data_IF_063506399857
#
_entry.id   IF_063506399857
#
_cell.length_a   1.000
_cell.length_b   1.000
_cell.length_c   1.000
_cell.angle_alpha   90.00
_cell.angle_beta   90.00
_cell.angle_gamma   90.00
#
_symmetry.space_group_name_H-M   'P 1'
#
loop_
_entity.id
_entity.type
_entity.pdbx_description
1 polymer ?
#
# COMPACT_ATOMS: atom_id res chain seq x y z
N UNK A 1 -8.96 25.52 4.28
CA UNK A 1 -10.68 25.41 4.43
C UNK A 1 -11.12 25.11 3.39
N UNK A 2 -10.37 25.44 2.07
CA UNK A 2 -10.25 24.39 0.24
C UNK A 2 -10.48 22.92 0.84
N UNK A 3 -9.72 21.84 1.46
CA UNK A 3 -10.26 20.68 1.50
C UNK A 3 -11.54 20.45 2.84
N UNK A 4 -11.70 21.27 4.03
CA UNK A 4 -12.56 20.80 4.08
C UNK A 4 -13.77 21.26 3.05
N UNK A 5 -14.27 21.85 2.36
CA UNK A 5 -15.29 22.12 1.30
C UNK A 5 -15.27 20.92 0.51
N UNK A 6 -14.08 20.77 -0.22
CA UNK A 6 -14.05 19.72 -0.92
C UNK A 6 -14.62 18.42 -0.18
N UNK A 7 -13.92 17.87 0.95
CA UNK A 7 -14.39 16.95 1.74
C UNK A 7 -15.95 16.86 2.67
N UNK A 8 -16.41 18.25 2.45
CA UNK A 8 -17.94 18.29 2.87
C UNK A 8 -18.90 17.87 1.09
N UNK A 9 -18.28 18.72 -0.04
CA UNK A 9 -19.07 18.11 -0.95
C UNK A 9 -18.92 16.66 -1.43
N UNK A 10 -17.78 16.02 -1.18
CA UNK A 10 -17.46 14.11 -1.10
C UNK A 10 -18.80 13.38 0.11
N UNK A 11 -18.82 13.99 1.14
CA UNK A 11 -19.53 13.58 1.85
C UNK A 11 -21.22 13.68 1.60
N UNK A 12 -21.83 14.96 1.06
CA UNK A 12 -22.86 15.20 0.34
C UNK A 12 -23.15 13.88 -0.82
N UNK A 13 -22.34 13.99 -1.74
CA UNK A 13 -22.67 12.85 -2.65
C UNK A 13 -23.11 11.65 -2.30
N UNK A 14 -21.54 11.37 -1.18
CA UNK A 14 -21.72 9.76 -0.50
C UNK A 14 -22.43 9.60 -0.02
N UNK A 15 -23.66 10.48 0.90
CA UNK A 15 -24.84 10.10 1.65
C UNK A 15 -26.48 10.31 0.62
N UNK A 16 -26.18 11.35 -0.34
CA UNK A 16 -27.72 11.11 -1.37
C UNK A 16 -27.47 10.66 -2.46
N UNK A 17 -26.55 10.52 -3.18
CA UNK A 17 -26.58 9.82 -4.71
C UNK A 17 -27.15 8.71 -4.62
N UNK A 18 -27.34 7.71 -5.87
CA UNK A 18 -27.85 6.65 -5.96
C UNK A 18 -26.71 5.68 -6.46
N UNK A 19 -25.58 6.07 -7.01
CA UNK A 19 -24.31 5.81 -6.92
C UNK A 19 -23.30 6.35 -6.30
N UNK A 20 -23.21 6.04 -5.21
CA UNK A 20 -22.38 7.32 -4.22
C UNK A 20 -20.87 7.43 -4.36
N UNK A 21 -20.25 5.75 -4.22
CA UNK A 21 -19.26 5.69 -4.67
C UNK A 21 -18.62 5.97 -6.11
N UNK A 22 -19.46 5.62 -7.20
CA UNK A 22 -19.15 6.14 -8.53
C UNK A 22 -19.16 7.86 -8.57
N UNK A 23 -20.45 8.18 -8.15
CA UNK A 23 -20.21 9.83 -8.49
C UNK A 23 -19.22 10.71 -7.47
N UNK A 24 -18.73 10.11 -6.00
CA UNK A 24 -18.07 10.42 -5.64
C UNK A 24 -16.72 10.59 -6.53
N UNK A 25 -16.22 9.18 -7.17
CA UNK A 25 -15.11 9.25 -7.99
C UNK A 25 -14.87 9.72 -8.89
N UNK A 26 -16.00 10.40 -9.83
CA UNK A 26 -15.99 11.26 -10.62
C UNK A 26 -16.00 12.54 -10.32
N UNK A 27 -16.54 13.45 -8.94
CA UNK A 27 -15.76 14.56 -8.57
C UNK A 27 -14.60 14.41 -8.51
N UNK A 28 -14.02 13.30 -7.25
CA UNK A 28 -12.46 13.31 -7.08
C UNK A 28 -11.53 13.92 -8.20
N UNK A 29 -11.81 13.07 -9.49
CA UNK A 29 -11.26 13.32 -10.47
C UNK A 29 -10.86 14.84 -11.58
N UNK A 30 -12.21 15.70 -10.90
CA UNK A 30 -12.02 16.97 -11.36
C UNK A 30 -10.99 17.67 -10.22
N UNK A 31 -11.22 17.18 -8.81
CA UNK A 31 -10.26 18.04 -8.32
C UNK A 31 -8.56 17.40 -8.21
N UNK A 32 -8.76 15.92 -9.13
CA UNK A 32 -6.62 15.61 -9.22
C UNK A 32 -6.54 15.80 -10.64
N UNK A 33 -6.99 16.36 -11.50
CA UNK A 33 -6.56 16.89 -12.80
C UNK A 33 -7.06 18.22 -13.02
N UNK A 34 -6.32 19.00 -13.82
CA UNK A 34 -6.44 20.41 -14.21
C UNK A 34 -7.38 20.43 -15.82
N UNK A 35 -7.79 21.92 -15.79
CA UNK A 35 -8.19 21.54 -17.32
C UNK A 35 -7.50 22.17 -18.50
N UNK A 36 -6.76 21.87 -18.11
CA UNK A 36 -5.39 22.00 -19.42
C UNK A 36 -4.80 20.59 -19.84
N UNK A 37 -4.66 19.74 -18.58
CA UNK A 37 -4.99 18.40 -18.42
C UNK A 37 -6.12 17.58 -19.46
N UNK A 38 -7.23 18.18 -18.96
CA UNK A 38 -8.44 17.26 -19.29
C UNK A 38 -8.39 17.85 -21.18
N UNK A 39 -8.60 19.30 -21.23
CA UNK A 39 -8.09 19.61 -22.66
C UNK A 39 -7.26 18.91 -23.92
N UNK A 40 -5.79 18.76 -23.40
CA UNK A 40 -4.98 17.94 -24.12
C UNK A 40 -5.34 16.60 -24.49
N UNK A 41 -6.09 15.58 -23.11
CA UNK A 41 -6.47 14.70 -23.27
C UNK A 41 -8.03 14.29 -24.19
N UNK A 42 -8.41 15.22 -23.87
CA UNK A 42 -9.85 14.69 -24.63
C UNK A 42 -10.31 15.40 -25.45
N UNK A 43 -10.30 16.89 -25.97
CA UNK A 43 -9.74 17.77 -27.19
C UNK A 43 -11.89 17.47 -27.72
N UNK A 44 -12.75 18.04 -26.50
CA UNK A 44 -13.96 17.57 -27.29
C UNK A 44 -14.66 16.46 -27.60
N UNK A 45 -13.83 15.62 -28.22
CA UNK A 45 -14.07 14.06 -28.90
C UNK A 45 -14.73 13.22 -28.47
N UNK A 46 -16.03 12.65 -29.47
CA UNK A 46 -16.71 11.90 -28.65
C UNK A 46 -16.41 10.47 -28.95
N UNK A 47 -16.76 9.31 -28.13
CA UNK A 47 -16.93 7.80 -28.17
C UNK A 47 -16.96 7.46 -30.01
N UNK A 48 -16.83 6.08 -30.39
CA UNK A 48 -17.01 5.86 -31.34
C UNK A 48 -18.26 5.36 -31.77
N UNK A 49 -19.41 5.33 -30.91
CA UNK A 49 -21.25 5.51 -30.97
C UNK A 49 -21.55 6.51 -30.78
N UNK A 50 -20.76 8.17 -31.21
CA UNK A 50 -21.25 9.33 -30.66
C UNK A 50 -22.23 9.70 -30.05
N UNK A 51 -22.15 8.54 -28.38
CA UNK A 51 -23.65 9.00 -27.48
C UNK A 51 -22.72 9.39 -26.32
N UNK A 52 -21.55 9.75 -26.17
CA UNK A 52 -20.94 10.52 -25.02
C UNK A 52 -19.57 11.40 -25.47
N UNK A 53 -19.09 12.22 -24.77
CA UNK A 53 -17.82 12.17 -24.90
C UNK A 53 -16.64 11.66 -24.23
N UNK A 54 -15.42 11.49 -24.63
CA UNK A 54 -14.77 10.61 -24.46
C UNK A 54 -14.31 11.26 -22.63
N UNK A 55 -14.58 12.32 -22.13
CA UNK A 55 -13.90 12.47 -20.76
C UNK A 55 -15.24 12.45 -20.11
N UNK A 56 -16.45 12.01 -20.53
CA UNK A 56 -17.59 11.52 -19.61
C UNK A 56 -17.41 10.03 -19.62
N UNK A 57 -17.34 9.11 -20.90
CA UNK A 57 -16.68 7.83 -20.52
C UNK A 57 -15.55 7.37 -19.53
N UNK A 58 -14.26 8.31 -19.58
CA UNK A 58 -13.55 8.53 -18.87
C UNK A 58 -13.94 8.29 -17.28
N UNK A 59 -14.78 9.52 -17.30
CA UNK A 59 -15.14 9.71 -15.58
C UNK A 59 -16.03 8.23 -15.38
N UNK A 60 -16.52 7.91 -15.49
CA UNK A 60 -17.65 6.68 -15.69
C UNK A 60 -16.81 5.63 -15.43
N UNK A 61 -16.00 5.05 -16.07
CA UNK A 61 -14.93 3.90 -16.11
C UNK A 61 -14.26 4.05 -14.77
N UNK A 62 -13.47 5.66 -14.34
CA UNK A 62 -12.92 5.12 -13.04
C UNK A 62 -14.10 5.15 -11.77
N UNK A 63 -15.13 6.00 -12.22
CA UNK A 63 -16.58 5.92 -11.03
C UNK A 63 -16.55 4.25 -10.77
N UNK A 64 -16.88 3.88 -12.20
CA UNK A 64 -17.59 2.02 -12.27
C UNK A 64 -16.33 1.46 -11.21
N UNK A 65 -14.54 1.86 -11.96
CA UNK A 65 -13.56 0.73 -11.61
C UNK A 65 -13.40 0.74 -9.77
N UNK A 66 -13.64 2.23 -9.40
CA UNK A 66 -13.55 2.45 -7.66
C UNK A 66 -14.76 1.63 -7.05
N UNK A 67 -16.21 1.53 -7.47
CA UNK A 67 -17.20 0.84 -7.32
C UNK A 67 -17.12 -0.99 -6.82
N UNK A 68 -16.17 -1.38 -7.86
CA UNK A 68 -16.36 -2.51 -7.97
C UNK A 68 -15.14 -3.13 -6.70
N UNK A 69 -14.47 -2.43 -6.20
CA UNK A 69 -13.20 -2.58 -5.25
C UNK A 69 -13.14 -1.63 -3.83
N UNK A 70 -14.22 -0.81 -3.46
CA UNK A 70 -14.31 -0.22 -2.28
C UNK A 70 -15.55 -0.17 -1.65
N UNK A 71 -15.68 -0.05 -0.46
CA UNK A 71 -16.53 0.08 0.39
C UNK A 71 -17.01 1.35 0.68
N UNK A 72 -18.36 1.33 0.59
CA UNK A 72 -19.35 2.83 0.74
C UNK A 72 -18.55 3.47 2.05
N UNK A 73 -18.93 2.77 3.32
CA UNK A 73 -18.39 2.32 4.58
C UNK A 73 -16.90 2.99 4.65
N UNK A 74 -16.31 2.34 4.02
CA UNK A 74 -14.24 2.63 3.94
C UNK A 74 -14.31 4.04 3.55
N UNK A 75 -15.05 4.44 2.24
CA UNK A 75 -14.69 5.81 1.56
C UNK A 75 -15.31 7.06 2.26
N UNK A 76 -16.35 6.90 3.36
CA UNK A 76 -16.83 7.36 4.14
C UNK A 76 -16.38 8.08 5.47
N UNK A 77 -15.27 6.96 5.92
CA UNK A 77 -14.60 7.10 6.77
C UNK A 77 -13.22 7.58 6.68
N UNK A 78 -13.21 7.28 5.15
CA UNK A 78 -11.49 8.22 4.40
C UNK A 78 -11.91 9.20 4.84
N UNK A 79 -13.12 10.08 3.63
CA UNK A 79 -13.47 11.47 3.48
C UNK A 79 -13.53 11.78 5.55
N UNK A 80 -13.74 11.21 6.25
CA UNK A 80 -14.33 12.20 7.69
C UNK A 80 -12.17 12.14 7.98
N UNK A 81 -11.94 11.56 7.68
CA UNK A 81 -10.44 11.42 8.57
C UNK A 81 -9.89 12.28 7.91
N UNK A 82 -9.71 12.77 6.33
CA UNK A 82 -9.38 13.52 5.76
C UNK A 82 -9.92 15.19 5.49
N UNK A 83 -11.15 15.59 6.54
CA UNK A 83 -12.38 16.11 6.70
C UNK A 83 -11.65 16.83 8.16
N UNK A 84 -11.44 15.70 8.58
CA UNK A 84 -11.03 16.12 10.46
C UNK A 84 -9.45 15.61 11.27
N UNK A 85 -8.47 15.74 9.85
CA UNK A 85 -7.09 15.18 10.54
C UNK A 85 -6.69 17.06 11.10
N UNK A 86 -5.73 16.63 12.06
CA UNK A 86 -5.49 17.75 12.91
C UNK A 86 -4.25 17.11 14.04
N UNK A 87 -2.83 17.48 13.44
CA UNK A 87 -2.04 16.59 13.86
C UNK A 87 -1.89 17.17 15.49
N UNK A 88 -2.66 18.51 16.13
CA UNK A 88 -2.60 19.37 17.55
C UNK A 88 -3.47 18.88 18.11
N UNK A 89 -4.69 17.83 17.30
CA UNK A 89 -5.95 17.82 18.44
C UNK A 89 -5.48 16.56 19.72
N UNK A 90 -5.87 17.21 20.83
CA UNK A 90 -5.27 16.61 22.07
C UNK A 90 -3.85 16.24 21.97
N UNK A 91 -3.26 16.94 21.44
CA UNK A 91 -1.79 17.19 22.02
C UNK A 91 -1.25 18.94 22.40
N UNK A 92 0.15 18.92 21.68
CA UNK A 92 0.62 20.27 22.28
C UNK A 92 0.60 21.10 20.74
N UNK A 93 1.14 22.13 20.96
CA UNK A 93 1.03 23.38 19.61
C UNK A 93 1.45 22.56 18.47
N UNK A 94 1.31 22.93 17.43
CA UNK A 94 1.57 22.54 16.11
C UNK A 94 3.83 22.79 16.31
N UNK A 95 4.21 24.03 16.79
CA UNK A 95 5.35 24.23 16.79
C UNK A 95 6.16 22.95 17.69
N UNK A 96 5.67 22.98 18.62
CA UNK A 96 5.93 21.61 19.89
C UNK A 96 6.36 19.79 19.33
N UNK A 97 5.36 19.80 18.40
CA UNK A 97 4.62 18.64 18.07
C UNK A 97 5.91 18.87 16.66
N UNK A 98 5.95 19.60 15.85
CA UNK A 98 7.04 19.57 14.82
C UNK A 98 8.22 19.34 14.78
N UNK A 99 9.10 20.57 16.22
CA UNK A 99 10.27 19.97 17.00
C UNK A 99 10.69 19.34 17.61
N UNK A 100 9.75 18.09 17.82
CA UNK A 100 9.96 16.39 18.53
C UNK A 100 9.90 15.80 17.42
N UNK A 101 9.91 15.82 15.89
CA UNK A 101 10.05 15.33 15.17
C UNK A 101 11.77 15.56 14.39
N UNK A 102 12.34 14.31 15.00
CA UNK A 102 14.14 14.08 14.70
C UNK A 102 14.29 13.95 13.27
N UNK A 103 13.28 13.40 12.55
CA UNK A 103 13.69 13.17 10.90
C UNK A 103 13.65 14.47 9.77
N UNK A 104 14.43 14.26 8.93
CA UNK A 104 14.36 15.40 7.84
C UNK A 104 12.82 15.87 7.75
N UNK A 105 12.01 16.65 7.16
CA UNK A 105 10.72 17.13 6.66
C UNK A 105 11.25 17.26 5.29
N UNK A 106 10.44 16.34 3.72
CA UNK A 106 10.92 17.08 2.49
C UNK A 106 9.20 17.32 2.35
N UNK A 107 8.82 18.46 1.88
CA UNK A 107 7.51 18.88 1.43
C UNK A 107 7.83 18.74 -0.28
N UNK A 108 7.28 18.46 -0.98
CA UNK A 108 7.39 18.38 -1.92
C UNK A 108 5.52 18.38 -3.11
N UNK A 109 5.67 20.18 -3.36
CA UNK A 109 4.20 20.34 -4.02
C UNK A 109 4.20 19.81 -5.61
N UNK A 110 2.65 20.08 -6.31
CA UNK A 110 2.94 20.05 -7.69
C UNK A 110 2.34 21.77 -7.90
N UNK A 111 3.13 22.18 -8.86
CA UNK A 111 2.38 23.84 -9.29
C UNK A 111 0.95 23.91 -9.60
N UNK A 112 0.30 22.57 -10.11
CA UNK A 112 -0.44 22.66 -10.85
C UNK A 112 -1.53 21.99 -9.58
N UNK A 113 -1.55 21.37 -8.66
CA UNK A 113 -2.55 20.90 -7.56
C UNK A 113 -3.92 21.68 -7.36
N UNK A 114 -4.52 21.22 -7.38
CA UNK A 114 -6.16 21.59 -7.15
C UNK A 114 -6.33 21.09 -6.05
N UNK A 115 -5.72 20.05 -5.01
CA UNK A 115 -6.51 19.48 -4.40
C UNK A 115 -5.40 20.11 -3.38
N UNK A 116 -4.35 19.56 -3.06
CA UNK A 116 -3.28 20.15 -2.00
C UNK A 116 -2.27 21.04 -2.63
N UNK A 117 -2.98 22.16 -2.22
CA UNK A 117 -2.24 23.55 -3.23
C UNK A 117 -0.75 24.10 -3.21
N UNK A 118 -0.09 23.97 -4.35
CA UNK A 118 1.28 24.48 -4.18
C UNK A 118 1.81 25.33 -2.73
N UNK A 119 0.80 26.65 -2.70
CA UNK A 119 0.48 27.29 -2.10
C UNK A 119 0.72 27.22 -0.46
N UNK A 120 -0.09 26.30 -0.36
CA UNK A 120 -0.75 25.56 1.68
C UNK A 120 0.69 25.28 1.62
N UNK A 121 1.22 23.84 0.72
CA UNK A 121 3.18 23.78 0.99
C UNK A 121 3.72 24.16 1.52
N UNK A 122 3.86 25.43 0.58
CA UNK A 122 4.69 26.30 0.57
C UNK A 122 4.54 27.00 2.11
N UNK A 123 3.46 27.75 2.61
CA UNK A 123 2.62 28.42 3.62
C UNK A 123 3.72 27.52 4.91
N UNK A 124 2.84 26.03 4.71
CA UNK A 124 3.24 24.98 5.59
C UNK A 124 4.84 24.69 5.77
N UNK A 125 5.45 24.77 4.29
CA UNK A 125 7.21 24.74 4.71
C UNK A 125 7.55 26.29 5.30
N UNK A 126 7.20 27.73 4.88
CA UNK A 126 7.51 28.43 5.30
C UNK A 126 7.31 28.56 7.10
N UNK A 127 6.27 28.00 7.42
CA UNK A 127 5.88 27.95 8.87
C UNK A 127 6.69 27.17 9.81
N UNK A 128 7.04 25.99 9.23
CA UNK A 128 7.89 24.91 9.97
C UNK A 128 9.39 25.44 9.92
N UNK A 129 9.67 26.28 9.03
CA UNK A 129 11.18 26.57 8.88
C UNK A 129 11.40 27.93 9.95
N UNK A 130 10.40 28.34 10.57
CA UNK A 130 10.49 29.59 11.52
C UNK A 130 11.39 28.60 12.83
N UNK A 131 11.40 27.35 12.73
CA UNK A 131 11.70 26.62 14.13
C UNK A 131 12.44 25.44 13.87
N UNK A 132 12.25 24.92 12.72
CA UNK A 132 12.66 23.48 12.54
C UNK A 132 13.83 23.87 11.45
N UNK A 133 15.24 23.50 11.15
CA UNK A 133 16.21 23.88 9.88
C UNK A 133 16.14 22.69 9.13
N UNK A 134 15.56 21.86 9.55
CA UNK A 134 16.19 20.14 8.58
C UNK A 134 14.72 19.90 7.97
N UNK A 135 14.18 21.03 7.28
CA UNK A 135 12.75 21.14 6.74
C UNK A 135 13.09 21.55 5.13
N UNK A 136 12.60 21.13 4.05
CA UNK A 136 13.15 21.27 2.64
C UNK A 136 11.45 21.60 2.17
N UNK A 137 11.75 22.34 0.79
CA UNK A 137 10.57 22.51 0.04
C UNK A 137 10.80 22.77 -1.53
N UNK A 138 10.16 21.49 -2.10
CA UNK A 138 10.06 21.44 -3.78
C UNK A 138 9.24 21.33 -4.52
N UNK A 139 9.53 21.81 -5.75
CA UNK A 139 8.34 21.72 -6.49
C UNK A 139 7.88 20.67 -7.65
N UNK A 140 7.19 20.03 -8.26
CA UNK A 140 7.35 19.44 -9.59
C UNK A 140 6.48 20.33 -10.27
N UNK A 141 6.84 20.50 -11.33
CA UNK A 141 6.24 21.61 -12.52
C UNK A 141 5.62 20.45 -13.69
N UNK A 142 4.19 20.72 -13.81
CA UNK A 142 3.10 19.57 -14.02
C UNK A 142 1.94 20.62 -14.78
N UNK A 143 1.22 20.04 -16.03
CA UNK A 143 -0.01 20.57 -16.12
C UNK A 143 -0.98 19.59 -15.63
N UNK A 144 -0.72 18.38 -15.03
CA UNK A 144 -1.46 17.20 -14.75
C UNK A 144 -2.25 17.52 -13.02
N UNK A 145 -2.03 18.57 -12.58
CA UNK A 145 -2.60 18.32 -11.32
C UNK A 145 -2.03 17.41 -10.05
N UNK A 146 -2.80 16.89 -9.29
CA UNK A 146 -2.71 16.38 -8.14
C UNK A 146 -2.18 15.11 -8.73
N UNK A 147 -2.44 14.30 -9.66
CA UNK A 147 -1.84 13.32 -10.18
C UNK A 147 -0.47 13.46 -10.87
N UNK A 148 0.50 14.04 -11.05
CA UNK A 148 1.44 14.54 -11.55
C UNK A 148 2.68 13.59 -10.97
N UNK A 149 2.09 13.58 -9.99
CA UNK A 149 3.68 12.56 -9.25
C UNK A 149 3.63 11.01 -9.35
N UNK A 150 2.17 10.41 -9.97
CA UNK A 150 2.47 9.38 -11.14
C UNK A 150 2.74 9.63 -12.37
N UNK A 151 2.84 10.73 -12.56
CA UNK A 151 3.25 10.91 -14.06
C UNK A 151 4.72 11.30 -14.61
N UNK A 152 5.18 12.56 -13.77
CA UNK A 152 6.40 13.17 -13.64
C UNK A 152 6.98 12.33 -13.12
N UNK A 153 7.73 11.33 -13.71
CA UNK A 153 8.43 10.07 -12.87
C UNK A 153 10.17 10.80 -13.30
N UNK A 154 10.34 11.93 -14.26
CA UNK A 154 11.85 11.81 -14.08
C UNK A 154 12.20 13.43 -13.16
N UNK A 155 11.29 14.15 -12.97
CA UNK A 155 11.29 15.23 -12.05
C UNK A 155 11.16 14.55 -10.47
N UNK A 156 10.56 13.49 -10.42
CA UNK A 156 10.21 12.87 -9.39
C UNK A 156 11.86 12.53 -8.64
N UNK A 157 12.00 11.71 -9.59
CA UNK A 157 13.64 10.84 -9.36
C UNK A 157 14.10 11.31 -8.91
N UNK A 158 14.71 13.02 -9.69
CA UNK A 158 15.33 14.21 -9.64
C UNK A 158 15.42 14.35 -7.62
N UNK A 159 14.08 14.79 -7.51
CA UNK A 159 13.74 15.43 -6.33
C UNK A 159 14.20 14.12 -5.15
N UNK A 160 13.92 13.08 -5.12
CA UNK A 160 13.96 12.02 -4.20
C UNK A 160 15.98 11.43 -4.09
N UNK A 161 16.40 11.77 -5.85
CA UNK A 161 17.55 11.03 -5.34
C UNK A 161 18.69 12.55 -4.77
N UNK A 162 18.38 13.68 -4.40
CA UNK A 162 18.49 14.43 -3.40
C UNK A 162 18.76 14.22 -2.26
N UNK A 163 17.65 13.70 -1.84
CA UNK A 163 17.16 12.93 -0.62
C UNK A 163 17.89 11.42 -0.08
N UNK A 164 17.46 10.51 -0.87
CA UNK A 164 18.25 9.31 -0.98
C UNK A 164 19.61 9.00 -1.32
N UNK A 165 20.38 9.97 -2.27
CA UNK A 165 21.64 9.47 -2.73
C UNK A 165 22.76 9.90 -1.80
N UNK A 166 22.92 10.50 -1.11
CA UNK A 166 23.66 11.69 -0.20
C UNK A 166 23.65 10.34 1.13
N UNK A 167 23.07 9.80 1.81
CA UNK A 167 23.28 8.88 2.11
C UNK A 167 24.19 7.32 1.83
N UNK A 168 25.38 6.99 2.67
CA UNK A 168 26.46 6.39 2.02
C UNK A 168 25.51 4.71 2.79
N UNK A 169 24.25 4.67 3.18
CA UNK A 169 23.38 3.44 3.39
C UNK A 169 22.53 3.67 2.31
N UNK A 170 22.30 3.59 1.26
CA UNK A 170 21.00 2.97 0.33
C UNK A 170 20.45 1.92 0.89
N UNK A 171 19.09 1.58 1.64
CA UNK A 171 18.98 0.78 1.73
C UNK A 171 18.26 0.50 0.48
N UNK A 172 18.59 -0.95 -0.41
CA UNK A 172 17.47 -1.35 -1.73
C UNK A 172 16.73 -2.60 -0.95
N UNK A 173 15.07 -2.34 -1.52
CA UNK A 173 14.31 -3.49 -1.46
C UNK A 173 14.11 -4.68 -2.29
N UNK A 174 14.66 -5.48 -1.84
CA UNK A 174 14.51 -7.21 -2.81
C UNK A 174 13.39 -7.55 -2.41
N UNK A 175 12.25 -8.04 -3.61
CA UNK A 175 11.63 -8.72 -3.50
C UNK A 175 11.69 -10.18 -4.07
N UNK A 176 11.42 -11.63 -3.20
CA UNK A 176 11.36 -12.54 -3.95
C UNK A 176 9.74 -12.87 -4.12
N UNK A 177 8.72 -13.22 -4.78
CA UNK A 177 7.85 -13.95 -4.98
C UNK A 177 7.54 -15.60 -4.91
N UNK A 178 6.44 -16.00 -4.43
CA UNK A 178 6.09 -17.05 -4.16
C UNK A 178 6.71 -18.52 -5.02
N UNK A 179 7.01 -18.02 -6.73
CA UNK A 179 7.42 -19.26 -7.01
C UNK A 179 8.91 -18.88 -7.25
N UNK A 180 9.47 -18.55 -6.57
CA UNK A 180 11.05 -18.18 -6.16
C UNK A 180 11.32 -19.08 -5.07
N UNK A 181 10.38 -19.39 -4.26
CA UNK A 181 10.73 -20.11 -3.25
C UNK A 181 9.83 -21.43 -2.85
N UNK A 182 9.09 -22.00 -4.21
CA UNK A 182 8.26 -22.60 -4.26
C UNK A 182 9.27 -24.57 -4.17
N UNK A 183 10.72 -24.58 -4.60
CA UNK A 183 11.50 -25.67 -3.79
C UNK A 183 12.59 -25.10 -3.10
N UNK A 184 13.41 -26.54 -2.70
CA UNK A 184 14.82 -25.99 -2.14
C UNK A 184 16.01 -25.26 -3.12
N UNK A 185 16.06 -25.66 -4.77
CA UNK A 185 16.87 -24.90 -5.68
C UNK A 185 16.28 -23.34 -5.35
N UNK A 186 15.03 -23.28 -5.26
CA UNK A 186 14.58 -21.68 -5.49
C UNK A 186 15.17 -21.02 -4.21
N UNK A 187 14.74 -21.72 -3.22
CA UNK A 187 15.00 -20.47 -1.14
C UNK A 187 16.90 -20.82 -1.67
N UNK A 188 17.61 -21.91 -1.95
CA UNK A 188 18.87 -21.58 -2.12
C UNK A 188 19.69 -20.29 -3.22
N UNK A 189 18.88 -20.07 -4.07
CA UNK A 189 18.89 -19.44 -5.39
C UNK A 189 18.68 -18.47 -4.37
N UNK A 190 17.55 -17.91 -4.11
CA UNK A 190 17.16 -16.60 -3.19
C UNK A 190 18.56 -16.02 -2.26
N UNK A 191 18.76 -17.31 -1.20
CA UNK A 191 19.85 -17.41 -0.22
C UNK A 191 21.18 -16.58 -0.70
N UNK A 192 21.69 -17.21 -1.51
CA UNK A 192 22.85 -16.51 -2.55
C UNK A 192 22.56 -15.12 -3.26
N UNK A 193 21.56 -14.63 -3.45
CA UNK A 193 21.34 -13.75 -4.37
C UNK A 193 21.81 -12.21 -2.74
N UNK A 194 20.77 -12.74 -1.63
CA UNK A 194 21.00 -11.95 -0.65
C UNK A 194 22.56 -12.44 0.13
N UNK A 195 23.34 -12.79 0.30
CA UNK A 195 24.36 -12.66 0.37
C UNK A 195 25.08 -12.62 -0.39
N UNK A 196 25.14 -12.52 -1.19
CA UNK A 196 26.18 -11.83 -2.67
C UNK A 196 25.62 -10.51 -2.53
N UNK A 197 24.65 -9.80 -1.57
CA UNK A 197 24.52 -8.26 -1.80
C UNK A 197 24.80 -7.58 -0.68
N UNK A 198 24.76 -8.76 0.33
CA UNK A 198 25.68 -8.58 1.64
C UNK A 198 26.98 -8.50 1.99
N UNK A 199 27.50 -9.35 1.25
CA UNK A 199 29.12 -9.47 0.91
C UNK A 199 29.43 -7.89 0.15
N UNK A 200 28.68 -7.47 -0.98
CA UNK A 200 29.31 -6.31 -1.44
C UNK A 200 29.01 -5.03 -0.89
N UNK A 201 28.67 -5.12 0.44
CA UNK A 201 28.21 -4.40 1.33
C UNK A 201 27.05 -3.32 0.96
N UNK A 202 26.18 -4.12 0.18
CA UNK A 202 24.72 -3.24 -0.09
C UNK A 202 24.14 -3.45 1.31
N UNK A 203 23.44 -2.52 1.47
CA UNK A 203 22.39 -2.30 2.79
C UNK A 203 20.84 -2.76 2.11
N UNK A 204 20.49 -4.32 2.50
CA UNK A 204 19.54 -4.45 1.96
C UNK A 204 17.95 -4.69 2.81
N UNK A 205 17.10 -4.60 2.65
CA UNK A 205 15.79 -5.43 3.04
C UNK A 205 15.06 -6.51 1.84
N UNK A 206 15.34 -7.30 2.89
CA UNK A 206 14.21 -8.64 2.07
C UNK A 206 12.85 -8.58 2.62
N UNK A 207 11.99 -8.85 1.26
CA UNK A 207 10.24 -9.08 1.13
C UNK A 207 10.09 -10.25 0.26
N UNK A 208 9.39 -11.18 1.10
CA UNK A 208 9.24 -12.26 0.62
C UNK A 208 7.66 -12.83 0.72
N UNK A 209 7.11 -13.83 -0.75
CA UNK A 209 5.69 -13.94 -0.35
C UNK A 209 5.94 -15.19 0.22
N UNK A 210 4.71 -15.57 0.30
CA UNK A 210 4.34 -17.26 0.80
C UNK A 210 4.92 -17.84 -0.21
N UNK A 211 5.71 -19.46 0.66
CA UNK A 211 6.20 -20.42 -0.43
C UNK A 211 5.26 -20.91 -1.43
N UNK A 212 5.31 -21.17 -2.72
CA UNK A 212 4.75 -21.87 -3.56
C UNK A 212 3.45 -21.08 -4.40
N UNK A 213 2.33 -22.55 -3.58
CA UNK A 213 0.85 -21.88 -3.51
C UNK A 213 0.52 -21.92 -2.34
N UNK A 214 1.04 -21.41 -1.08
CA UNK A 214 0.50 -22.04 0.28
C UNK A 214 -0.47 -20.94 0.64
N UNK A 215 -0.62 -19.62 0.04
CA UNK A 215 -1.88 -18.56 -0.09
C UNK A 215 -3.01 -20.00 -0.58
N UNK A 216 -3.29 -20.31 -1.55
CA UNK A 216 -4.08 -21.03 -2.16
C UNK A 216 -4.42 -21.99 -1.13
N UNK A 217 -3.34 -22.95 -0.76
CA UNK A 217 -3.36 -24.18 0.19
C UNK A 217 -4.13 -23.80 1.39
N UNK A 218 -3.28 -22.08 1.96
CA UNK A 218 -4.21 -22.29 3.37
C UNK A 218 -5.50 -21.98 2.91
N UNK A 219 -6.06 -21.13 2.13
CA UNK A 219 -7.52 -21.17 1.55
C UNK A 219 -8.23 -22.35 1.58
N UNK A 220 -7.77 -23.19 0.87
CA UNK A 220 -8.46 -24.70 0.19
C UNK A 220 -8.86 -25.66 1.69
N UNK A 221 -7.91 -25.33 2.61
CA UNK A 221 -7.48 -26.20 3.82
C UNK A 221 -8.81 -25.25 4.92
N UNK A 222 -8.73 -23.79 4.65
CA UNK A 222 -9.72 -23.02 5.82
C UNK A 222 -11.31 -23.70 5.20
N UNK A 223 -11.62 -23.44 3.99
CA UNK A 223 -12.67 -23.61 3.51
C UNK A 223 -13.14 -24.92 3.95
N UNK A 224 -12.22 -26.01 3.74
CA UNK A 224 -12.70 -27.72 4.65
C UNK A 224 -12.85 -27.65 6.24
N UNK A 225 -12.10 -26.70 7.01
CA UNK A 225 -12.19 -26.67 8.33
C UNK A 225 -13.55 -25.80 8.78
N UNK A 226 -13.73 -25.04 7.53
CA UNK A 226 -15.20 -24.45 8.12
C UNK A 226 -16.71 -25.60 7.79
N UNK A 227 -16.40 -26.36 6.73
CA UNK A 227 -17.62 -27.42 6.63
C UNK A 227 -17.05 -28.27 7.48
N UNK A 228 -16.39 -28.54 8.72
CA UNK A 228 -16.41 -29.40 9.42
C UNK A 228 -15.88 -30.76 8.93
N UNK A 229 -14.85 -30.43 7.65
CA UNK A 229 -14.32 -31.41 6.61
C UNK A 229 -12.96 -31.92 7.40
N UNK A 230 -12.53 -33.49 7.24
CA UNK A 230 -10.84 -32.86 7.73
C UNK A 230 -9.78 -32.83 7.40
N UNK A 231 -9.71 -31.93 7.47
CA UNK A 231 -8.65 -30.77 7.28
C UNK A 231 -7.23 -31.55 7.97
N UNK A 232 -7.03 -32.03 9.02
CA UNK A 232 -5.63 -32.26 9.21
C UNK A 232 -4.57 -32.80 8.99
N UNK A 233 -4.70 -33.88 7.46
CA UNK A 233 -3.83 -34.41 6.83
C UNK A 233 -3.17 -33.60 6.04
N UNK A 234 -4.25 -32.44 5.48
CA UNK A 234 -3.94 -31.73 4.83
C UNK A 234 -2.91 -30.70 5.29
N UNK A 235 -3.32 -29.86 6.22
CA UNK A 235 -2.66 -28.89 7.29
C UNK A 235 -1.19 -29.85 7.55
N UNK A 236 -1.44 -31.11 7.85
CA UNK A 236 0.36 -31.33 7.82
C UNK A 236 1.25 -31.74 6.95
N UNK A 237 0.87 -32.04 6.13
CA UNK A 237 0.95 -32.07 4.54
C UNK A 237 1.72 -30.43 4.09
N UNK A 238 1.04 -29.68 4.07
CA UNK A 238 0.81 -28.14 3.90
C UNK A 238 2.51 -27.73 5.26
N UNK A 239 2.42 -28.22 6.28
CA UNK A 239 3.74 -28.11 7.31
C UNK A 239 4.84 -28.39 6.52
N UNK A 240 4.80 -30.01 6.67
CA UNK A 240 5.74 -30.85 5.83
C UNK A 240 6.62 -30.16 4.79
N UNK A 241 5.84 -29.77 3.77
CA UNK A 241 6.09 -29.04 2.68
C UNK A 241 6.96 -27.49 3.21
N UNK A 242 6.66 -26.81 3.91
CA UNK A 242 7.19 -25.91 4.35
C UNK A 242 8.12 -25.61 5.27
N UNK A 243 8.26 -26.92 5.69
CA UNK A 243 9.93 -27.27 6.55
C UNK A 243 10.47 -27.87 5.65
N UNK A 244 10.24 -28.21 4.67
CA UNK A 244 11.21 -29.06 3.48
C UNK A 244 12.46 -28.39 3.05
N UNK A 245 13.77 -29.60 3.52
CA UNK A 245 15.12 -29.33 3.24
C UNK A 245 15.48 -28.29 4.58
N UNK A 246 14.54 -28.21 5.45
CA UNK A 246 15.34 -26.87 6.29
C UNK A 246 14.25 -27.30 7.65
N UNK A 247 14.54 -28.80 8.01
CA UNK A 247 14.17 -29.52 9.64
C UNK A 247 14.68 -28.87 10.52
N UNK A 248 16.00 -28.08 10.55
CA UNK A 248 16.47 -27.93 11.68
C UNK A 248 16.07 -26.11 12.02
N UNK A 249 15.13 -25.70 11.09
CA UNK A 249 14.50 -24.25 11.61
C UNK A 249 13.20 -24.56 12.51
N UNK A 250 13.17 -24.03 13.69
CA UNK A 250 12.07 -23.84 14.74
C UNK A 250 11.00 -22.66 14.24
N UNK A 251 9.95 -23.60 13.61
CA UNK A 251 8.85 -23.35 13.07
C UNK A 251 7.52 -23.20 13.87
N UNK A 252 8.03 -24.00 15.35
CA UNK A 252 6.92 -24.21 16.09
C UNK A 252 5.89 -24.06 16.56
N UNK A 253 6.25 -22.28 16.43
CA UNK A 253 5.24 -21.43 17.35
C UNK A 253 4.46 -21.02 16.21
N UNK A 254 4.76 -20.79 14.83
CA UNK A 254 4.11 -20.54 13.45
C UNK A 254 3.27 -21.89 13.09
N UNK A 255 3.51 -22.85 13.54
CA UNK A 255 3.00 -23.99 12.95
C UNK A 255 1.29 -24.12 14.06
N UNK A 256 1.47 -24.10 15.50
CA UNK A 256 0.89 -24.02 16.50
C UNK A 256 0.43 -22.76 16.26
N UNK A 257 0.58 -21.70 15.84
CA UNK A 257 -0.32 -20.48 15.61
C UNK A 257 -1.52 -20.97 14.68
N UNK A 258 -1.30 -21.86 13.60
CA UNK A 258 -2.10 -22.71 12.50
C UNK A 258 -2.68 -23.35 13.27
N UNK A 259 -2.35 -24.24 13.69
CA UNK A 259 -3.60 -25.23 14.10
C UNK A 259 -4.21 -24.48 15.41
N UNK A 260 -4.14 -23.31 16.34
CA UNK A 260 -5.20 -23.22 16.61
C UNK A 260 -5.88 -21.62 15.99
N UNK A 261 -6.02 -21.67 14.49
CA UNK A 261 -6.49 -20.92 13.68
C UNK A 261 -7.51 -22.01 13.31
N UNK A 262 -6.97 -23.11 12.84
CA UNK A 262 -7.96 -24.17 12.00
C UNK A 262 -9.01 -24.62 13.11
N UNK A 263 -8.52 -25.44 14.09
CA UNK A 263 -9.44 -25.94 15.31
C UNK A 263 -10.11 -24.77 15.82
N UNK A 264 -9.94 -23.50 15.93
CA UNK A 264 -11.09 -22.23 16.32
C UNK A 264 -12.10 -22.78 14.98
N UNK A 265 -11.75 -22.57 13.60
CA UNK A 265 -12.56 -22.38 12.65
C UNK A 265 -13.80 -23.71 12.74
N UNK A 266 -12.46 -25.03 12.90
CA UNK A 266 -13.38 -26.10 12.60
C UNK A 266 -14.48 -26.01 14.08
N UNK A 267 -14.15 -26.02 15.03
CA UNK A 267 -14.81 -26.14 16.11
C UNK A 267 -16.43 -25.17 15.75
N UNK A 268 -16.35 -23.45 15.10
CA UNK A 268 -17.75 -22.50 14.76
C UNK A 268 -18.02 -22.99 13.66
N UNK A 269 -17.67 -23.87 13.04
CA UNK A 269 -17.80 -24.11 11.51
C UNK A 269 -17.91 -22.78 10.31
N UNK A 270 -17.35 -21.70 10.65
CA UNK A 270 -16.91 -20.60 9.71
C UNK A 270 -16.53 -19.55 10.29
N UNK A 271 -16.17 -18.60 9.75
CA UNK A 271 -14.75 -17.79 9.76
C UNK A 271 -15.23 -16.27 9.42
N UNK A 272 -14.99 -15.23 9.56
CA UNK A 272 -14.78 -14.10 9.39
C UNK A 272 -13.49 -13.51 8.67
N UNK A 273 -13.72 -12.82 7.81
CA UNK A 273 -12.44 -12.25 6.92
C UNK A 273 -11.44 -11.74 7.19
N UNK A 274 -11.31 -11.52 9.08
CA UNK A 274 -10.19 -11.00 9.51
C UNK A 274 -9.76 -12.30 9.90
N UNK A 275 -10.12 -13.93 10.26
CA UNK A 275 -9.33 -15.11 10.34
C UNK A 275 -9.28 -15.32 9.09
N UNK A 276 -9.82 -15.40 7.71
CA UNK A 276 -9.09 -15.42 6.81
C UNK A 276 -7.87 -14.80 6.47
N UNK A 277 -8.11 -13.47 6.60
CA UNK A 277 -6.31 -12.57 6.69
C UNK A 277 -5.65 -13.32 7.57
N UNK A 278 -6.00 -13.63 9.06
CA UNK A 278 -4.70 -14.30 9.57
C UNK A 278 -4.13 -15.22 9.28
N UNK A 279 -5.18 -16.39 9.23
CA UNK A 279 -4.52 -17.56 8.48
C UNK A 279 -3.97 -17.67 7.26
N UNK A 280 -4.12 -17.04 6.34
CA UNK A 280 -3.41 -16.28 4.78
C UNK A 280 -1.99 -15.88 4.87
N UNK A 281 -2.21 -14.85 5.88
CA UNK A 281 -0.23 -14.21 6.36
C UNK A 281 0.17 -15.25 6.70
N UNK A 282 -0.03 -16.05 7.41
CA UNK A 282 1.01 -17.16 7.95
C UNK A 282 1.70 -17.79 7.00
N UNK A 283 1.56 -18.38 5.35
CA UNK A 283 2.44 -18.50 4.39
C UNK A 283 3.67 -17.14 4.59
N UNK A 284 3.24 -16.15 4.43
CA UNK A 284 4.26 -15.12 4.18
C UNK A 284 4.89 -15.32 5.70
N UNK A 285 4.60 -15.29 6.80
CA UNK A 285 5.72 -15.01 7.90
C UNK A 285 6.10 -16.36 8.23
N UNK A 286 5.96 -17.80 7.87
CA UNK A 286 6.55 -19.29 8.03
C UNK A 286 7.72 -18.80 6.76
N UNK A 287 7.21 -18.23 5.79
CA UNK A 287 8.85 -18.02 4.71
C UNK A 287 9.91 -17.06 5.17
N UNK A 288 9.17 -15.77 5.48
CA UNK A 288 9.91 -14.94 6.75
C UNK A 288 10.93 -15.27 7.72
N UNK A 289 10.47 -15.89 8.42
CA UNK A 289 11.28 -16.58 9.62
C UNK A 289 12.23 -18.10 9.07
N UNK A 290 11.79 -18.89 8.05
CA UNK A 290 12.44 -19.96 7.30
C UNK A 290 14.19 -19.15 7.02
N UNK A 291 13.49 -18.31 5.93
CA UNK A 291 14.52 -17.49 5.11
C UNK A 291 15.73 -16.53 6.20
N UNK A 292 15.00 -15.84 7.18
CA UNK A 292 16.04 -15.38 8.30
C UNK A 292 16.79 -16.66 9.02
N UNK A 293 16.11 -17.52 9.51
CA UNK A 293 16.66 -18.55 10.44
C UNK A 293 17.66 -18.95 9.54
N UNK A 294 17.71 -19.64 8.18
CA UNK A 294 18.91 -19.76 7.37
C UNK A 294 20.00 -19.10 6.91
N UNK A 295 19.47 -17.42 6.53
CA UNK A 295 20.05 -16.65 6.80
C UNK A 295 21.11 -16.81 7.72
N UNK A 296 20.83 -16.79 8.89
CA UNK A 296 21.71 -16.61 10.17
C UNK A 296 22.71 -17.85 10.90
N UNK A 297 21.91 -18.69 10.22
CA UNK A 297 23.14 -19.85 10.11
C UNK A 297 24.37 -19.91 9.40
N UNK A 298 24.10 -19.17 8.44
CA UNK A 298 25.11 -19.04 6.78
C UNK A 298 25.90 -17.95 7.16
N UNK A 299 25.57 -17.12 8.39
CA UNK A 299 26.47 -16.17 8.76
C UNK A 299 26.26 -14.51 8.07
#
# INVERSE_FOLDING_TARGET
DWLIANCYLQEKILNNSRNPIEDARIHAMMCYRTPESFKEKFQRKVNDDETLFNVESWLNHHGEKLHKRFQLSAYKMMNQLLKTIDITRNRDSFERIIEAVEANIYIIGINSDLFFTANENKETYNEIKKFKNNVYYSEIDSQHGHDAFLMEYEQLNTLLDVVFKNKKNKMKIVKFGGKSLGNGEGINRVLEIIIDKKNKGENIAVVVSARGNATDELEDILTIAAKNGNYKPLLESFKVYQQDNYTDVDLSIEFATLDKLFEGVSLIGDYSNKIKDQVLAQGEVISAKLISAVLNQRG
#
